data_IF_230581787348
#
_entry.id   IF_230581787348
#
_cell.length_a   1.000
_cell.length_b   1.000
_cell.length_c   1.000
_cell.angle_alpha   90.00
_cell.angle_beta   90.00
_cell.angle_gamma   90.00
#
_symmetry.space_group_name_H-M   'P 1'
#
loop_
_entity.id
_entity.type
_entity.pdbx_description
1 polymer ?
#
# COMPACT_ATOMS: atom_id res chain seq x y z
N UNK A 1 -19.01 29.32 1.43
CA UNK A 1 -19.08 27.95 2.43
C UNK A 1 -20.59 27.69 2.96
N UNK A 2 -21.52 28.57 2.71
CA UNK A 2 -23.01 28.73 3.05
C UNK A 2 -23.76 27.82 1.78
N UNK A 3 -22.78 28.46 0.21
CA UNK A 3 -23.76 28.22 -1.01
C UNK A 3 -23.48 26.22 -1.42
N UNK A 4 -22.09 25.80 -0.81
CA UNK A 4 -22.27 24.66 -0.94
C UNK A 4 -23.13 24.20 -0.33
N UNK A 5 -23.19 24.26 1.40
CA UNK A 5 -24.13 23.25 1.92
C UNK A 5 -25.66 23.38 1.16
N UNK A 6 -25.90 24.33 0.77
CA UNK A 6 -27.22 24.75 0.09
C UNK A 6 -27.36 23.58 -1.14
N UNK A 7 -26.40 23.54 -1.76
CA UNK A 7 -26.49 22.68 -2.63
C UNK A 7 -26.55 20.98 -2.88
N UNK A 8 -25.62 20.69 -1.76
CA UNK A 8 -25.77 19.30 -1.19
C UNK A 8 -27.18 18.75 -0.72
N UNK A 9 -27.68 20.10 0.52
CA UNK A 9 -29.41 19.49 0.75
C UNK A 9 -30.04 19.52 -0.60
N UNK A 10 -30.56 20.57 -1.68
CA UNK A 10 -31.23 20.14 -2.73
C UNK A 10 -30.84 18.90 -3.47
N UNK A 11 -29.68 18.90 -3.56
CA UNK A 11 -29.37 17.58 -4.34
C UNK A 11 -29.51 16.14 -3.92
N UNK A 12 -29.65 15.75 -2.74
CA UNK A 12 -30.18 14.51 -2.07
C UNK A 12 -31.02 14.72 -1.41
N UNK A 13 -32.25 15.61 -0.98
CA UNK A 13 -33.46 15.70 -0.77
C UNK A 13 -33.90 15.53 1.06
N UNK A 14 -32.24 16.28 1.51
CA UNK A 14 -32.18 16.11 2.65
C UNK A 14 -33.40 17.20 3.19
N UNK A 15 -34.19 16.49 4.26
CA UNK A 15 -35.14 17.74 4.94
C UNK A 15 -34.21 18.86 5.88
N UNK A 16 -34.56 20.11 5.59
CA UNK A 16 -33.71 21.25 6.51
C UNK A 16 -34.12 20.74 7.74
N UNK A 17 -32.50 20.11 8.32
CA UNK A 17 -32.61 19.38 9.92
C UNK A 17 -32.37 21.15 10.49
N UNK A 18 -33.74 21.23 11.23
CA UNK A 18 -33.37 22.27 12.30
C UNK A 18 -32.57 22.71 13.22
N UNK A 19 -31.84 23.93 12.94
CA UNK A 19 -30.88 24.63 13.92
C UNK A 19 -31.43 24.31 15.43
N UNK A 20 -30.26 23.62 15.73
CA UNK A 20 -30.16 23.21 17.58
C UNK A 20 -29.75 21.33 17.55
N UNK A 21 -29.88 20.81 16.84
CA UNK A 21 -29.29 19.31 16.83
C UNK A 21 -28.30 19.01 16.75
N UNK A 22 -27.33 19.36 17.97
CA UNK A 22 -25.84 19.06 17.63
C UNK A 22 -25.58 17.44 17.48
N UNK A 23 -26.16 16.44 17.75
CA UNK A 23 -26.08 15.39 17.52
C UNK A 23 -26.45 14.60 16.15
N UNK A 24 -27.19 15.28 15.35
CA UNK A 24 -27.70 15.37 14.24
C UNK A 24 -26.71 15.71 13.09
N UNK A 25 -26.15 16.66 13.34
CA UNK A 25 -24.73 17.41 12.91
C UNK A 25 -23.70 16.88 12.70
N UNK A 26 -23.10 16.12 13.84
CA UNK A 26 -22.07 15.42 14.03
C UNK A 26 -22.73 14.06 13.16
N UNK A 27 -23.58 13.22 13.11
CA UNK A 27 -24.15 12.10 12.07
C UNK A 27 -23.61 12.68 11.10
N UNK A 28 -24.63 13.43 10.43
CA UNK A 28 -24.35 14.14 9.12
C UNK A 28 -23.35 14.62 8.69
N UNK A 29 -22.24 14.88 9.49
CA UNK A 29 -20.62 15.23 9.75
C UNK A 29 -19.97 14.23 9.11
N UNK A 30 -20.47 13.36 10.11
CA UNK A 30 -19.39 11.64 10.14
C UNK A 30 -20.06 11.08 8.90
N UNK A 31 -21.31 11.31 8.36
CA UNK A 31 -21.73 10.95 6.96
C UNK A 31 -21.01 11.47 5.77
N UNK A 32 -20.84 12.52 5.61
CA UNK A 32 -20.49 13.03 4.55
C UNK A 32 -18.83 13.15 4.59
N UNK A 33 -17.92 13.21 6.30
CA UNK A 33 -16.72 13.45 6.45
C UNK A 33 -16.56 11.85 7.35
N UNK A 34 -17.63 11.25 7.36
CA UNK A 34 -17.24 10.03 8.49
C UNK A 34 -16.00 9.51 8.43
N UNK A 35 -15.89 8.71 9.36
CA UNK A 35 -14.61 8.34 9.35
C UNK A 35 -13.06 8.40 8.88
N UNK A 36 -12.93 9.16 7.63
CA UNK A 36 -12.09 9.50 7.38
C UNK A 36 -11.14 10.30 8.61
N UNK A 37 -11.89 10.94 9.26
CA UNK A 37 -11.38 11.89 10.62
C UNK A 37 -10.71 11.23 11.20
N UNK A 38 -11.03 10.10 11.75
CA UNK A 38 -10.85 9.34 12.90
C UNK A 38 -9.88 8.71 12.86
N UNK A 39 -9.60 8.22 11.32
CA UNK A 39 -9.02 7.27 10.53
C UNK A 39 -7.47 8.28 10.54
N UNK A 40 -7.76 9.46 10.07
CA UNK A 40 -6.29 10.24 9.92
C UNK A 40 -5.86 10.42 10.93
N UNK A 41 -6.83 10.73 12.46
CA UNK A 41 -5.78 11.06 13.25
C UNK A 41 -5.91 9.89 14.29
N UNK A 42 -5.60 8.87 14.23
CA UNK A 42 -5.28 7.13 14.51
C UNK A 42 -3.87 7.14 13.69
N UNK A 43 -3.72 7.98 12.85
CA UNK A 43 -2.37 7.57 12.12
C UNK A 43 -1.45 8.06 11.72
N UNK A 44 -2.08 9.59 13.07
CA UNK A 44 -1.76 11.30 12.46
C UNK A 44 -0.93 11.38 10.93
N UNK A 45 -1.85 10.85 9.98
CA UNK A 45 -1.67 10.67 8.97
C UNK A 45 -1.53 12.09 8.09
N UNK A 46 -0.26 12.40 7.20
CA UNK A 46 -0.73 13.97 6.09
C UNK A 46 -1.04 13.44 5.08
N UNK A 47 -1.30 13.86 4.31
CA UNK A 47 -1.66 14.35 3.02
C UNK A 47 -0.29 14.60 2.10
N UNK A 48 0.68 13.77 2.03
CA UNK A 48 1.81 14.01 1.22
C UNK A 48 1.78 14.45 -0.59
N UNK A 49 0.95 13.29 -0.99
CA UNK A 49 0.89 13.27 -2.48
C UNK A 49 -0.22 14.44 -2.77
N UNK A 50 -1.27 14.52 -2.34
CA UNK A 50 -1.88 15.87 -2.69
C UNK A 50 -1.46 17.25 -2.26
N UNK A 51 -0.36 17.30 -1.75
CA UNK A 51 0.54 18.87 -1.73
C UNK A 51 1.71 18.77 -3.03
N UNK A 52 2.02 17.81 -3.92
CA UNK A 52 2.29 18.15 -4.89
C UNK A 52 1.89 18.87 -5.86
N UNK A 53 2.93 19.62 -6.81
CA UNK A 53 2.17 20.06 -8.42
C UNK A 53 2.67 18.71 -9.01
N UNK A 54 2.22 18.84 -10.20
CA UNK A 54 2.78 17.49 -11.52
C UNK A 54 4.25 17.70 -11.50
N UNK A 55 5.08 19.12 -11.54
CA UNK A 55 6.34 18.67 -11.46
C UNK A 55 7.13 18.56 -10.10
N UNK A 56 6.73 18.86 -9.20
CA UNK A 56 7.38 18.24 -7.60
C UNK A 56 7.01 16.58 -7.76
N UNK A 57 5.87 16.30 -8.34
CA UNK A 57 5.80 14.49 -8.88
C UNK A 57 6.88 14.18 -9.78
N UNK A 58 7.09 14.12 -10.46
CA UNK A 58 7.84 13.72 -11.82
C UNK A 58 9.52 14.25 -10.98
N UNK A 59 9.88 14.61 -10.29
CA UNK A 59 10.76 15.43 -9.83
C UNK A 59 11.29 14.07 -8.87
N UNK A 60 9.98 14.31 -7.93
CA UNK A 60 10.40 13.06 -6.63
C UNK A 60 10.04 11.71 -7.04
N UNK A 61 9.82 11.32 -8.62
CA UNK A 61 9.82 9.99 -9.01
C UNK A 61 11.28 10.01 -9.87
N UNK A 62 11.60 10.57 -10.23
CA UNK A 62 13.04 10.48 -10.96
C UNK A 62 14.42 10.50 -9.65
N UNK A 63 14.27 11.12 -8.76
CA UNK A 63 14.80 11.00 -7.48
C UNK A 63 15.00 9.48 -6.28
N UNK A 64 14.19 9.13 -7.43
CA UNK A 64 14.07 7.23 -6.30
C UNK A 64 15.38 6.63 -6.97
N UNK A 65 15.68 5.74 -5.14
CA UNK A 65 16.94 5.03 -6.19
C UNK A 65 17.01 4.45 -7.02
N UNK A 66 17.91 4.42 -8.40
CA UNK A 66 17.55 4.05 -9.43
C UNK A 66 18.40 2.04 -9.47
N UNK A 67 18.74 1.90 -8.24
CA UNK A 67 19.04 0.14 -7.38
C UNK A 67 17.88 -0.61 -7.64
N UNK A 68 16.94 0.25 -6.84
CA UNK A 68 15.39 -0.53 -6.79
C UNK A 68 14.75 -0.69 -8.05
N UNK A 69 15.01 0.58 -9.13
CA UNK A 69 14.21 0.35 -10.48
C UNK A 69 14.96 -0.97 -11.33
N UNK A 70 16.03 -1.23 -11.03
CA UNK A 70 16.79 -2.21 -11.87
C UNK A 70 16.20 -3.26 -10.94
N UNK A 71 16.65 -3.67 -10.09
CA UNK A 71 15.60 -4.79 -9.57
C UNK A 71 14.58 -5.44 -9.22
N UNK A 72 13.66 -4.30 -9.62
CA UNK A 72 12.11 -4.17 -10.02
C UNK A 72 12.14 -4.76 -11.74
N UNK A 73 12.90 -4.24 -12.46
CA UNK A 73 12.87 -4.44 -14.00
C UNK A 73 13.11 -6.28 -13.61
N UNK A 74 14.47 -6.77 -13.16
CA UNK A 74 14.72 -7.87 -13.08
C UNK A 74 13.49 -8.60 -12.72
N UNK A 75 12.96 -8.04 -11.84
CA UNK A 75 11.75 -9.24 -11.23
C UNK A 75 10.76 -9.56 -12.22
N UNK A 76 10.47 -8.45 -12.69
CA UNK A 76 9.22 -8.22 -13.69
C UNK A 76 9.40 -9.50 -15.18
N UNK A 77 10.71 -8.93 -15.37
CA UNK A 77 11.98 -9.95 -16.30
C UNK A 77 11.87 -11.72 -16.20
N UNK A 78 12.38 -11.62 -14.79
CA UNK A 78 12.21 -12.81 -14.42
C UNK A 78 11.33 -14.41 -14.89
N UNK A 79 11.75 -15.23 -15.48
CA UNK A 79 11.04 -16.15 -15.90
C UNK A 79 10.67 -17.00 -14.49
N UNK A 80 10.07 -17.79 -14.71
CA UNK A 80 8.52 -18.57 -13.44
C UNK A 80 10.12 -19.73 -13.35
N UNK A 81 10.92 -20.20 -13.25
CA UNK A 81 11.81 -20.98 -12.86
C UNK A 81 12.89 -20.65 -11.86
N UNK A 82 12.88 -19.08 -11.93
CA UNK A 82 13.93 -18.34 -11.33
C UNK A 82 13.31 -17.20 -10.35
N UNK A 83 11.43 -17.40 -10.15
CA UNK A 83 10.79 -16.57 -9.43
C UNK A 83 11.02 -16.44 -7.99
N UNK A 84 11.10 -17.65 -7.85
CA UNK A 84 11.70 -17.86 -6.16
C UNK A 84 12.74 -17.51 -5.72
N UNK A 85 13.62 -17.93 -6.31
CA UNK A 85 15.40 -17.59 -5.94
C UNK A 85 14.98 -15.63 -6.27
N UNK A 86 14.90 -15.07 -7.19
CA UNK A 86 14.83 -13.57 -7.24
C UNK A 86 13.73 -13.18 -6.09
N UNK A 87 12.66 -13.41 -6.21
CA UNK A 87 12.16 -13.20 -4.63
C UNK A 87 12.62 -13.01 -3.39
N UNK A 88 13.12 -14.08 -2.85
CA UNK A 88 14.37 -14.48 -2.04
C UNK A 88 15.38 -13.48 -1.89
N UNK A 89 15.69 -13.17 -3.02
CA UNK A 89 17.24 -12.52 -3.36
C UNK A 89 16.83 -10.94 -2.84
N UNK A 90 15.85 -10.19 -3.15
CA UNK A 90 15.36 -8.82 -3.46
C UNK A 90 14.96 -8.68 -1.43
N UNK A 91 13.76 -9.59 -0.98
CA UNK A 91 13.52 -9.57 0.22
C UNK A 91 14.81 -9.65 1.29
N UNK A 92 15.91 -10.33 0.58
CA UNK A 92 17.24 -9.99 1.50
C UNK A 92 17.63 -8.54 1.28
N UNK A 93 17.80 -8.46 -0.33
CA UNK A 93 18.68 -7.21 -0.73
C UNK A 93 17.72 -5.58 -0.19
N UNK A 94 16.73 -6.13 0.03
CA UNK A 94 15.54 -4.46 0.47
C UNK A 94 15.44 -5.04 1.79
N UNK A 95 15.60 -5.71 2.39
CA UNK A 95 16.01 -5.42 4.05
C UNK A 95 14.73 -6.09 4.68
N UNK A 96 13.85 -6.87 3.97
CA UNK A 96 12.23 -6.86 4.37
C UNK A 96 12.48 -8.02 5.06
N UNK A 97 12.78 -9.19 4.60
CA UNK A 97 13.38 -10.39 5.87
C UNK A 97 14.87 -10.93 5.42
N UNK A 98 14.98 -11.34 6.43
CA UNK A 98 16.34 -12.22 5.89
C UNK A 98 15.96 -13.97 5.64
N UNK A 99 15.95 -14.53 4.56
CA UNK A 99 15.52 -15.62 4.27
C UNK A 99 15.62 -16.76 4.62
N UNK A 100 17.36 -16.97 4.77
CA UNK A 100 18.40 -17.83 5.76
C UNK A 100 17.94 -17.81 7.31
N UNK A 101 17.00 -17.07 7.63
CA UNK A 101 17.13 -17.09 8.58
C UNK A 101 15.22 -17.27 9.34
N UNK A 102 14.55 -17.63 8.54
CA UNK A 102 13.06 -18.16 8.82
C UNK A 102 12.81 -19.34 9.59
N UNK A 103 12.10 -19.13 10.32
CA UNK A 103 11.49 -20.37 11.28
C UNK A 103 11.33 -22.09 10.34
N UNK A 104 10.60 -21.97 9.12
CA UNK A 104 10.77 -23.06 8.12
C UNK A 104 11.98 -23.58 7.69
N UNK A 105 13.10 -23.34 7.66
CA UNK A 105 14.46 -23.36 7.18
C UNK A 105 15.26 -23.85 8.26
N UNK A 106 14.51 -25.04 9.04
CA UNK A 106 15.82 -25.43 10.11
C UNK A 106 16.61 -26.32 9.30
N UNK A 107 17.73 -26.39 10.20
CA UNK A 107 18.96 -26.21 9.54
C UNK A 107 19.52 -27.86 8.78
N UNK A 108 18.47 -28.43 8.04
CA UNK A 108 18.14 -29.48 7.07
C UNK A 108 17.57 -29.16 6.23
N UNK A 109 17.06 -28.11 5.60
CA UNK A 109 17.36 -27.85 4.21
C UNK A 109 17.57 -27.15 3.78
N UNK A 110 19.12 -27.56 2.54
CA UNK A 110 20.21 -26.60 2.37
C UNK A 110 19.91 -25.88 1.09
N UNK A 111 19.03 -25.52 0.79
CA UNK A 111 18.35 -24.65 -0.21
C UNK A 111 16.69 -24.24 0.29
N UNK A 112 17.27 -22.93 0.12
CA UNK A 112 15.69 -21.89 0.41
C UNK A 112 14.49 -21.82 -1.14
N UNK A 113 15.44 -22.23 -2.38
CA UNK A 113 14.21 -22.40 -3.13
C UNK A 113 12.96 -22.92 -2.94
N UNK A 114 12.99 -24.80 -2.48
CA UNK A 114 11.49 -25.18 -2.15
C UNK A 114 10.67 -24.32 -1.19
N UNK A 115 11.20 -24.10 -0.31
CA UNK A 115 10.27 -22.99 0.37
C UNK A 115 9.93 -21.78 -0.06
N UNK A 116 10.20 -21.37 -1.01
CA UNK A 116 10.32 -19.87 -1.83
C UNK A 116 9.00 -20.13 -2.48
N UNK A 117 9.09 -21.42 -3.31
CA UNK A 117 8.56 -22.04 -4.18
C UNK A 117 7.22 -21.89 -4.02
N UNK A 118 6.77 -22.60 -2.65
CA UNK A 118 5.71 -22.94 -1.74
C UNK A 118 5.07 -21.80 -1.32
N UNK A 119 5.61 -20.75 -1.28
CA UNK A 119 5.18 -19.03 -1.04
C UNK A 119 4.71 -18.60 -2.61
N UNK A 120 5.32 -18.77 -3.36
CA UNK A 120 4.81 -18.10 -4.74
C UNK A 120 3.74 -19.12 -4.91
N UNK A 121 3.64 -20.72 -4.99
CA UNK A 121 2.21 -21.22 -5.33
C UNK A 121 1.19 -20.97 -4.26
N UNK A 122 1.23 -21.08 -3.04
CA UNK A 122 0.29 -21.22 -2.24
C UNK A 122 -0.63 -19.47 -2.14
N UNK A 123 0.23 -18.50 -2.67
CA UNK A 123 -0.14 -16.99 -2.46
C UNK A 123 -0.72 -16.43 -4.04
N UNK A 124 -0.46 -17.65 -5.09
CA UNK A 124 -0.36 -17.47 -6.40
C UNK A 124 -2.03 -16.75 -7.05
N UNK A 125 -2.87 -17.27 -6.74
CA UNK A 125 -4.25 -17.18 -7.07
C UNK A 125 -4.68 -15.69 -5.90
N UNK A 126 -4.73 -15.28 -5.26
CA UNK A 126 -4.54 -13.53 -4.33
C UNK A 126 -3.62 -13.13 -4.87
N UNK A 127 -2.45 -13.23 -5.32
CA UNK A 127 -1.62 -12.24 -6.25
C UNK A 127 -1.95 -11.55 -7.18
N UNK A 128 -2.79 -12.57 -8.34
CA UNK A 128 -3.05 -12.63 -9.78
C UNK A 128 -4.42 -11.91 -9.63
N UNK A 129 -5.14 -12.28 -8.63
CA UNK A 129 -7.00 -11.62 -8.57
C UNK A 129 -6.39 -10.26 -7.89
N UNK A 130 -5.82 -9.85 -7.31
CA UNK A 130 -5.17 -8.15 -6.69
C UNK A 130 -4.22 -7.60 -7.99
N UNK A 131 -3.74 -8.57 -9.10
CA UNK A 131 -2.50 -7.85 -9.56
C UNK A 131 -3.79 -7.27 -11.03
N UNK A 132 -4.97 -8.21 -11.42
CA UNK A 132 -5.70 -8.14 -12.18
C UNK A 132 -7.25 -6.66 -11.61
N UNK A 133 -7.47 -7.08 -10.82
CA UNK A 133 -8.64 -6.23 -10.02
C UNK A 133 -8.32 -5.06 -9.09
N UNK A 134 -7.33 -5.10 -8.67
CA UNK A 134 -6.67 -3.96 -7.51
C UNK A 134 -6.32 -2.70 -8.24
N UNK A 135 -6.52 -1.77 -8.11
CA UNK A 135 -5.89 -0.35 -8.29
C UNK A 135 -5.76 0.53 -7.01
N UNK A 136 -4.74 0.81 -6.69
CA UNK A 136 -4.87 1.62 -5.36
C UNK A 136 -5.27 2.98 -5.59
N UNK A 137 -5.23 3.38 -7.33
CA UNK A 137 -5.89 4.90 -7.44
C UNK A 137 -7.45 4.54 -7.71
N UNK A 138 -8.28 4.09 -7.35
CA UNK A 138 -9.06 3.62 -7.47
C UNK A 138 -9.98 3.07 -6.27
N UNK A 139 -10.99 4.06 -5.73
CA UNK A 139 -11.77 3.82 -4.80
C UNK A 139 -12.58 2.63 -4.70
N UNK A 140 -13.48 2.63 -5.26
CA UNK A 140 -14.32 1.41 -6.09
C UNK A 140 -13.21 -0.50 -6.36
N UNK A 141 -11.86 -0.05 -6.63
CA UNK A 141 -11.12 -1.42 -6.37
C UNK A 141 -10.91 -2.25 -5.13
N UNK A 142 -11.18 -1.10 -3.96
CA UNK A 142 -11.68 -1.88 -2.34
C UNK A 142 -12.79 -2.84 -1.70
N UNK A 143 -13.01 -3.24 -2.95
CA UNK A 143 -13.85 -4.15 -2.68
C UNK A 143 -13.87 -5.71 -1.23
N UNK A 144 -14.54 -5.97 -1.34
CA UNK A 144 -15.26 -6.94 0.20
C UNK A 144 -13.66 -8.13 -0.89
N UNK A 145 -13.75 -8.81 -1.83
CA UNK A 145 -12.93 -9.60 -2.33
C UNK A 145 -11.77 -9.23 -2.50
N UNK A 146 -10.82 -7.93 -2.75
CA UNK A 146 -10.12 -7.77 -2.90
C UNK A 146 -9.39 -7.37 -1.35
N UNK A 147 -9.95 -6.39 -0.76
CA UNK A 147 -9.85 -6.81 1.09
C UNK A 147 -9.98 -8.03 1.30
N UNK A 148 -10.50 -9.37 1.19
CA UNK A 148 -10.19 -10.43 1.67
C UNK A 148 -8.83 -11.47 1.50
N UNK A 149 -8.48 -11.08 0.14
CA UNK A 149 -7.14 -11.36 -0.12
C UNK A 149 -5.74 -10.90 -0.17
N UNK A 150 -6.12 -9.39 0.20
CA UNK A 150 -5.50 -8.75 1.05
C UNK A 150 -5.08 -9.28 2.47
N UNK A 151 -6.18 -9.37 3.22
CA UNK A 151 -5.84 -9.83 4.52
C UNK A 151 -5.27 -11.56 4.77
N UNK A 152 -6.19 -11.88 3.64
CA UNK A 152 -4.77 -13.75 2.96
C UNK A 152 -3.72 -13.22 2.99
N UNK A 153 -3.13 -12.37 2.17
CA UNK A 153 -1.71 -12.42 2.37
C UNK A 153 -1.16 -11.96 3.34
N UNK A 154 -1.25 -10.84 4.09
CA UNK A 154 -1.07 -10.22 5.50
C UNK A 154 -0.84 -11.44 6.38
N UNK A 155 -2.17 -12.07 6.75
CA UNK A 155 -1.79 -14.04 7.69
C UNK A 155 -0.70 -14.51 7.33
N UNK A 156 -1.06 -15.10 6.18
CA UNK A 156 -0.21 -15.85 5.22
C UNK A 156 1.41 -15.58 5.69
N UNK A 157 2.13 -14.03 4.82
CA UNK A 157 3.07 -14.00 5.00
C UNK A 157 3.45 -13.58 6.77
N UNK A 158 2.46 -13.19 7.89
CA UNK A 158 2.68 -12.89 8.81
C UNK A 158 3.07 -14.40 9.55
N UNK A 159 2.91 -15.44 9.12
CA UNK A 159 3.26 -16.90 9.58
C UNK A 159 4.62 -17.33 8.58
N UNK A 160 4.57 -16.67 7.58
CA UNK A 160 5.67 -17.76 6.95
C UNK A 160 6.96 -16.62 6.59
N UNK A 161 6.83 -15.52 6.97
CA UNK A 161 8.08 -14.52 6.49
C UNK A 161 8.84 -14.45 7.71
N UNK A 162 8.59 -15.05 9.40
CA UNK A 162 9.06 -15.06 10.29
C UNK A 162 10.62 -15.48 10.13
N UNK A 163 10.93 -14.33 10.94
CA UNK A 163 12.89 -14.16 11.27
C UNK A 163 12.46 -15.34 12.51
N UNK A 164 13.75 -15.88 12.43
CA UNK A 164 14.03 -16.58 13.61
C UNK A 164 14.93 -15.79 14.55
N UNK A 165 14.48 -14.76 15.70
CA UNK A 165 14.50 -13.99 16.02
C UNK A 165 13.77 -13.30 17.40
N UNK A 166 14.04 -12.86 18.38
CA UNK A 166 13.44 -12.32 19.38
C UNK A 166 12.69 -10.93 19.09
N UNK A 167 12.65 -10.80 17.87
CA UNK A 167 12.02 -9.26 17.35
C UNK A 167 9.88 -9.87 16.90
N UNK A 168 9.22 -8.68 17.06
CA UNK A 168 7.66 -9.17 17.34
C UNK A 168 7.01 -10.69 17.39
N UNK A 169 7.20 -10.97 18.55
CA UNK A 169 6.99 -12.14 19.15
C UNK A 169 6.96 -13.15 18.36
N UNK A 170 7.80 -13.41 17.43
CA UNK A 170 7.95 -14.09 16.38
C UNK A 170 6.50 -14.25 15.38
N UNK A 171 6.56 -13.13 15.26
CA UNK A 171 5.54 -12.72 13.73
C UNK A 171 6.74 -11.99 13.01
N UNK A 172 6.15 -11.62 11.35
CA UNK A 172 6.83 -10.95 10.50
C UNK A 172 6.69 -9.89 10.89
N UNK A 173 7.22 -8.30 10.19
CA UNK A 173 7.38 -7.39 10.47
C UNK A 173 6.36 -6.66 9.33
N UNK A 174 5.79 -5.48 9.47
CA UNK A 174 4.87 -4.56 8.58
C UNK A 174 5.77 -4.64 7.29
N UNK A 175 7.17 -4.33 7.69
CA UNK A 175 8.54 -4.15 6.08
C UNK A 175 8.28 -5.32 5.78
N UNK A 176 8.62 -6.60 6.46
CA UNK A 176 7.97 -7.90 5.12
C UNK A 176 7.62 -8.24 4.64
N UNK A 177 5.80 -7.74 5.07
CA UNK A 177 4.26 -8.57 4.89
C UNK A 177 4.05 -7.19 3.31
N UNK A 178 4.40 -6.05 3.67
CA UNK A 178 4.29 -5.29 2.66
C UNK A 178 4.89 -4.92 1.77
N UNK A 179 6.30 -5.65 1.90
CA UNK A 179 6.99 -5.80 0.42
C UNK A 179 6.79 -7.03 0.03
N UNK A 180 6.23 -8.14 0.67
CA UNK A 180 5.90 -9.15 -0.17
C UNK A 180 4.77 -9.18 -0.97
N UNK A 181 3.70 -8.55 -0.31
CA UNK A 181 2.79 -8.12 -1.05
C UNK A 181 2.90 -7.18 -2.47
N UNK A 182 3.32 -5.88 -2.40
CA UNK A 182 4.05 -5.18 -3.54
C UNK A 182 4.97 -6.09 -4.10
N UNK A 183 5.48 -7.08 -3.88
CA UNK A 183 6.21 -7.65 -5.38
C UNK A 183 5.03 -8.83 -5.59
N UNK A 184 4.77 -9.30 -4.88
CA UNK A 184 4.18 -10.41 -5.59
C UNK A 184 2.37 -10.26 -6.21
N UNK A 185 2.23 -8.71 -6.09
CA UNK A 185 1.10 -8.55 -6.99
C UNK A 185 1.76 -7.32 -8.22
N UNK A 186 2.81 -7.48 -8.30
CA UNK A 186 3.59 -6.71 -9.65
C UNK A 186 3.06 -5.28 -9.25
N UNK A 187 3.13 -4.86 -7.85
CA UNK A 187 3.04 -3.50 -7.67
C UNK A 187 1.70 -3.04 -7.92
N UNK A 188 0.65 -4.01 -8.06
CA UNK A 188 -0.74 -3.36 -7.55
C UNK A 188 -1.40 -3.34 -5.93
N UNK A 189 -1.11 -3.48 -5.77
CA UNK A 189 -0.80 -3.38 -4.23
C UNK A 189 0.14 -3.20 -3.54
N UNK A 190 0.04 -1.73 -2.90
CA UNK A 190 1.45 -0.89 -2.67
C UNK A 190 1.02 0.67 -1.63
N UNK A 191 1.85 1.31 -1.05
CA UNK A 191 3.40 0.81 -1.15
C UNK A 191 3.57 -0.03 0.12
N UNK A 192 5.35 -0.41 -0.01
CA UNK A 192 5.77 -0.76 1.31
C UNK A 192 6.14 -0.22 2.06
N UNK A 193 5.45 -0.51 3.33
CA UNK A 193 5.52 0.20 4.88
C UNK A 193 6.72 0.39 5.35
N UNK A 194 8.18 0.76 4.76
CA UNK A 194 9.10 1.14 5.47
C UNK A 194 9.15 1.93 5.67
N UNK A 195 10.21 2.31 6.47
CA UNK A 195 11.06 3.71 7.26
C UNK A 195 10.83 4.87 6.96
N UNK A 196 11.16 4.77 5.50
CA UNK A 196 10.97 6.11 4.29
C UNK A 196 9.66 6.47 4.13
N UNK A 197 8.72 5.50 4.02
CA UNK A 197 7.45 5.49 3.50
C UNK A 197 6.07 5.86 4.97
N UNK A 198 6.91 5.60 5.86
CA UNK A 198 5.75 5.74 7.15
C UNK A 198 6.55 7.28 7.40
N UNK A 199 7.86 8.05 7.41
CA UNK A 199 8.37 8.79 7.46
C UNK A 199 7.24 10.04 6.59
N UNK A 200 7.33 9.66 5.21
CA UNK A 200 6.58 10.58 4.41
C UNK A 200 5.13 10.86 4.46
N UNK A 201 4.43 9.58 5.06
CA UNK A 201 3.32 9.49 5.49
C UNK A 201 2.66 10.41 6.88
N UNK A 202 3.98 10.36 7.77
CA UNK A 202 3.75 11.05 9.02
C UNK A 202 3.07 9.86 9.70
N UNK A 203 3.60 8.19 9.45
CA UNK A 203 2.83 7.48 10.45
C UNK A 203 3.63 7.16 11.44
N UNK A 204 3.12 7.27 12.55
CA UNK A 204 3.91 7.13 13.77
C UNK A 204 2.93 6.16 14.74
N UNK A 205 1.73 5.59 14.56
CA UNK A 205 0.98 4.19 15.20
C UNK A 205 1.68 3.06 14.59
N UNK A 206 1.66 2.35 15.19
CA UNK A 206 1.95 0.78 14.52
C UNK A 206 0.65 0.19 13.37
N UNK A 207 1.27 -0.42 12.40
CA UNK A 207 0.11 -1.13 12.10
C UNK A 207 0.61 -2.69 12.28
N UNK A 208 -0.82 -2.80 13.31
CA UNK A 208 -0.80 -4.10 13.65
C UNK A 208 -1.02 -5.41 13.14
N UNK A 209 -2.02 -5.26 12.13
CA UNK A 209 -3.10 -6.15 11.85
C UNK A 209 -3.50 -6.07 9.96
N UNK A 210 -4.04 -6.30 9.50
CA UNK A 210 -4.38 -6.36 8.33
C UNK A 210 -6.03 -5.25 7.77
N UNK A 211 -6.48 -5.12 9.10
CA UNK A 211 -7.14 -4.06 8.48
C UNK A 211 -7.04 -2.72 8.66
N UNK A 212 -6.04 -1.91 9.63
CA UNK A 212 -4.89 -1.38 9.74
C UNK A 212 -4.06 -0.69 8.66
N UNK A 213 -3.50 -2.08 8.05
CA UNK A 213 -3.08 -1.98 6.58
C UNK A 213 -4.04 -1.50 5.68
N UNK A 214 -5.28 -2.10 5.40
CA UNK A 214 -6.35 -1.93 4.43
C UNK A 214 -6.77 -0.27 4.68
N UNK A 215 -7.32 0.16 5.91
CA UNK A 215 -7.43 1.38 6.19
C UNK A 215 -6.08 2.61 5.81
N UNK A 216 -4.74 2.45 6.25
CA UNK A 216 -4.14 3.28 5.18
C UNK A 216 -3.80 3.04 3.75
N UNK A 217 -3.88 2.26 3.48
CA UNK A 217 -4.20 1.99 1.80
C UNK A 217 -5.07 2.84 1.59
N UNK A 218 -6.50 2.99 1.76
CA UNK A 218 -7.91 3.95 1.88
C UNK A 218 -6.85 5.33 1.98
N UNK A 219 -6.09 5.94 3.13
CA UNK A 219 -6.11 7.21 3.09
C UNK A 219 -4.63 7.73 2.08
N UNK A 220 -4.50 6.70 1.43
CA UNK A 220 -3.20 6.91 0.55
C UNK A 220 -4.09 7.25 -1.03
N UNK A 221 -5.42 5.80 -0.63
CA UNK A 221 -5.76 6.68 -2.20
C UNK A 221 -6.67 8.05 -1.66
N UNK A 222 -7.08 7.74 -1.22
CA UNK A 222 -8.04 9.69 -0.75
C UNK A 222 -7.07 10.78 -0.96
N UNK A 223 -5.38 10.70 -0.95
CA UNK A 223 -4.29 11.71 -0.79
C UNK A 223 -4.27 11.29 -2.52
N UNK A 224 -4.24 10.28 -2.75
CA UNK A 224 -4.22 10.19 -4.47
C UNK A 224 -4.95 10.88 -5.34
N UNK A 225 -6.83 10.81 -5.00
CA UNK A 225 -7.83 11.72 -5.52
C UNK A 225 -7.66 13.27 -5.43
N UNK A 226 -7.19 13.21 -4.23
CA UNK A 226 -6.95 15.06 -4.05
C UNK A 226 -6.13 15.20 -4.94
N UNK A 227 -4.78 15.02 -5.35
CA UNK A 227 -3.63 15.30 -5.99
C UNK A 227 -4.12 15.04 -7.43
N UNK A 228 -4.92 14.26 -7.95
CA UNK A 228 -5.32 14.21 -9.04
C UNK A 228 -6.45 15.18 -9.41
N UNK A 229 -7.29 15.57 -8.38
CA UNK A 229 -8.55 16.66 -8.50
C UNK A 229 -7.96 17.52 -9.00
N UNK A 230 -6.88 18.13 -7.82
CA UNK A 230 -6.07 19.85 -7.61
C UNK A 230 -5.14 20.02 -9.13
N UNK A 231 -4.66 18.79 -9.73
CA UNK A 231 -3.42 18.73 -10.48
C UNK A 231 -4.63 18.51 -11.88
N UNK A 232 -5.67 18.14 -12.31
CA UNK A 232 -6.29 17.97 -13.16
C UNK A 232 -5.80 17.03 -14.35
N UNK A 233 -5.26 15.79 -13.90
CA UNK A 233 -4.41 14.92 -14.23
C UNK A 233 -4.33 13.71 -13.12
N UNK A 234 -4.24 12.31 -14.16
CA UNK A 234 -3.66 11.33 -13.24
C UNK A 234 -2.85 11.09 -12.92
N UNK A 235 -2.92 10.20 -11.57
CA UNK A 235 -0.80 9.32 -11.36
C UNK A 235 -0.19 8.94 -12.58
N UNK A 236 -0.98 8.05 -13.68
CA UNK A 236 -0.25 7.35 -14.41
C UNK A 236 -0.14 7.97 -15.64
N UNK A 237 -0.71 9.37 -16.42
CA UNK A 237 -0.46 10.80 -16.70
C UNK A 237 0.35 11.27 -16.28
N UNK A 238 0.84 11.37 -15.01
CA UNK A 238 1.90 12.15 -14.40
C UNK A 238 3.05 11.24 -14.00
N UNK A 239 3.01 9.99 -14.20
CA UNK A 239 4.00 9.08 -14.45
C UNK A 239 4.62 8.40 -15.21
N UNK A 240 4.51 9.70 -16.79
CA UNK A 240 4.59 9.26 -18.06
C UNK A 240 6.25 8.78 -17.80
N UNK A 241 6.36 7.30 -18.58
CA UNK A 241 7.62 6.60 -18.65
C UNK A 241 7.67 5.19 -16.95
N UNK A 242 6.87 5.55 -16.41
CA UNK A 242 6.82 4.04 -15.61
C UNK A 242 5.25 3.82 -15.64
N UNK A 243 4.62 3.65 -16.88
CA UNK A 243 3.43 2.62 -16.95
C UNK A 243 3.45 1.66 -16.93
N UNK A 244 4.49 1.04 -17.02
CA UNK A 244 4.37 -0.69 -17.24
C UNK A 244 5.05 -1.16 -15.58
N UNK A 245 4.53 0.06 -14.66
CA UNK A 245 4.35 -0.42 -12.91
C UNK A 245 3.36 -0.26 -12.66
N UNK A 246 3.19 -0.96 -11.97
CA UNK A 246 1.14 -1.06 -11.23
C UNK A 246 1.38 -0.10 -10.36
N UNK A 247 0.27 0.57 -10.27
CA UNK A 247 0.54 2.23 -9.43
C UNK A 247 0.49 2.42 -7.83
N UNK A 248 0.20 1.11 -7.31
CA UNK A 248 1.32 0.97 -5.80
C UNK A 248 2.69 0.76 -5.53
N UNK A 249 3.01 0.52 -7.00
CA UNK A 249 4.58 0.71 -7.46
C UNK A 249 5.38 2.06 -7.54
N UNK A 250 4.36 2.87 -8.38
CA UNK A 250 4.67 4.38 -8.83
C UNK A 250 4.28 4.61 -6.99
N UNK A 251 3.90 4.94 -5.94
CA UNK A 251 3.55 5.13 -4.86
C UNK A 251 4.90 5.02 -3.67
N UNK A 252 4.94 3.85 -4.03
CA UNK A 252 6.30 3.48 -3.88
C UNK A 252 7.25 3.84 -3.52
N UNK A 253 7.79 4.29 -4.88
CA UNK A 253 8.56 5.11 -5.47
C UNK A 253 8.40 6.60 -5.45
N UNK A 254 7.22 6.94 -4.78
CA UNK A 254 7.13 8.21 -4.95
C UNK A 254 7.19 8.68 -2.88
N UNK A 255 7.19 8.02 -2.14
CA UNK A 255 7.31 7.93 -0.99
C UNK A 255 8.67 7.12 -0.67
N UNK A 256 8.91 6.35 -1.29
CA UNK A 256 10.37 5.33 -0.84
C UNK A 256 11.82 6.01 -0.86
N UNK A 257 12.74 5.92 -0.71
CA UNK A 257 13.96 6.29 -0.45
C UNK A 257 14.71 6.46 -1.68
N UNK A 258 15.10 8.04 -1.85
CA UNK A 258 15.76 8.90 -2.45
C UNK A 258 17.09 8.85 -2.75
N UNK A 259 17.82 8.82 -3.90
CA UNK A 259 19.06 9.06 -4.37
C UNK A 259 19.53 10.09 -3.22
N UNK A 260 21.16 9.97 -2.84
CA UNK A 260 21.76 11.08 -2.08
C UNK A 260 22.85 12.11 -2.78
#
# INVERSE_FOLDING_TARGET
RISIYREIILRYEIEPLAIGNISKWKSFHDFIFGKQSENYNKYNFQDPISRLSVGEFKDKLSDFKKEYIVHWKEWLETNDSLKAETFGSYMRKWQACRPNKMRRIKSEQKHLAPFLEDILKDTSVWCKNLEKDFDITDEDSFTEANCRAIKKLWFYFEDNLVYDGKANNGKASIVGISKAILFLTNGAVGPAFDKNVKQELNIKTSIENPDDYIEVLKLIQNDISLFEKKNSTSIEDSAIGYSHLGNGRIIDMLLGPKEK
#
